data_IF_777134746002
#
_entry.id   IF_777134746002
#
_cell.length_a   1.000
_cell.length_b   1.000
_cell.length_c   1.000
_cell.angle_alpha   90.00
_cell.angle_beta   90.00
_cell.angle_gamma   90.00
#
_symmetry.space_group_name_H-M   'P 1'
#
loop_
_entity.id
_entity.type
_entity.pdbx_description
1 polymer ?
#
# COMPACT_ATOMS: atom_id res chain seq x y z
N UNK A 1 7.53 -9.54 -13.78
CA UNK A 1 7.42 -9.62 -14.81
C UNK A 1 5.62 -8.20 -14.38
N UNK A 2 5.47 -7.46 -15.79
CA UNK A 2 4.41 -6.50 -15.27
C UNK A 2 3.68 -6.19 -17.01
N UNK A 3 2.52 -6.80 -16.55
CA UNK A 3 1.57 -6.73 -17.24
C UNK A 3 1.34 -5.16 -17.51
N UNK A 4 0.97 -4.32 -18.48
CA UNK A 4 0.18 -3.08 -18.94
C UNK A 4 -0.38 -3.03 -20.13
N UNK A 5 -1.45 -1.99 -19.54
CA UNK A 5 -2.57 -2.38 -20.79
C UNK A 5 -2.94 -0.54 -20.86
N UNK A 6 -2.97 -0.23 -22.27
CA UNK A 6 -3.69 1.05 -22.03
C UNK A 6 -4.11 1.59 -23.71
N UNK A 7 -4.83 2.56 -23.42
CA UNK A 7 -5.58 2.91 -24.76
C UNK A 7 -4.44 3.81 -25.72
N UNK A 8 -4.68 3.41 -26.70
CA UNK A 8 -3.76 4.11 -28.12
C UNK A 8 -3.81 5.78 -28.29
N UNK A 9 -3.67 5.90 -29.19
CA UNK A 9 -3.31 7.51 -29.68
C UNK A 9 -4.03 8.13 -30.62
N UNK A 10 -4.64 7.45 -31.54
CA UNK A 10 -5.74 7.62 -32.10
C UNK A 10 -7.15 8.74 -32.46
N UNK A 11 -6.90 9.20 -30.66
CA UNK A 11 -7.28 10.43 -30.72
C UNK A 11 -6.89 10.82 -29.57
N UNK A 12 -6.78 12.63 -29.92
CA UNK A 12 -6.33 13.28 -28.92
C UNK A 12 -7.99 14.21 -28.68
N UNK A 13 -8.88 13.59 -27.13
CA UNK A 13 -9.31 13.82 -26.75
C UNK A 13 -9.96 13.51 -25.20
N UNK A 14 -11.15 13.93 -24.47
CA UNK A 14 -11.31 13.03 -23.49
C UNK A 14 -12.03 11.73 -23.70
N UNK A 15 -12.59 11.87 -24.40
CA UNK A 15 -13.49 10.27 -24.98
C UNK A 15 -12.73 9.64 -25.98
N UNK A 16 -12.21 8.28 -24.94
CA UNK A 16 -11.13 7.57 -25.73
C UNK A 16 -12.06 6.10 -26.46
N UNK A 17 -12.95 5.72 -26.40
CA UNK A 17 -13.95 4.57 -26.71
C UNK A 17 -13.27 4.27 -28.11
N UNK A 18 -13.21 4.81 -29.68
CA UNK A 18 -12.52 4.56 -30.41
C UNK A 18 -10.93 4.18 -30.49
N UNK A 19 -10.18 4.60 -29.87
CA UNK A 19 -8.89 4.23 -29.42
C UNK A 19 -8.93 2.49 -29.24
N UNK A 20 -7.52 2.48 -29.68
CA UNK A 20 -7.42 0.80 -29.84
C UNK A 20 -6.79 0.35 -28.05
N UNK A 21 -7.24 -1.09 -27.55
CA UNK A 21 -6.51 -1.39 -26.29
C UNK A 21 -5.46 -2.22 -26.79
N UNK A 22 -4.46 -1.33 -26.47
CA UNK A 22 -2.76 -2.25 -26.34
C UNK A 22 -2.44 -2.92 -24.89
N UNK A 23 -1.70 -3.90 -25.09
CA UNK A 23 -1.09 -4.59 -24.31
C UNK A 23 0.06 -5.52 -23.92
N UNK A 24 0.74 -5.34 -22.77
CA UNK A 24 2.47 -5.63 -22.83
C UNK A 24 2.33 -6.32 -21.85
N UNK A 25 3.37 -7.35 -21.87
CA UNK A 25 4.13 -8.12 -20.67
C UNK A 25 4.95 -7.89 -20.60
N UNK A 26 6.11 -7.31 -19.86
CA UNK A 26 7.11 -6.56 -19.43
C UNK A 26 7.88 -7.55 -18.42
N UNK A 27 9.23 -8.50 -19.28
CA UNK A 27 9.68 -9.24 -18.17
C UNK A 27 11.44 -8.75 -17.50
N UNK A 28 11.82 -8.57 -16.57
CA UNK A 28 13.10 -8.19 -16.56
C UNK A 28 13.70 -9.10 -15.01
N UNK A 29 14.71 -9.49 -14.78
CA UNK A 29 15.08 -9.46 -13.41
C UNK A 29 14.97 -8.07 -12.36
N UNK A 30 13.94 -8.69 -11.22
CA UNK A 30 14.19 -7.04 -10.01
C UNK A 30 14.82 -7.79 -9.21
N UNK A 31 15.84 -7.04 -8.42
CA UNK A 31 16.13 -7.07 -7.31
C UNK A 31 15.21 -6.79 -6.05
N UNK A 32 15.42 -7.19 -5.02
CA UNK A 32 14.58 -7.00 -3.43
C UNK A 32 14.48 -5.57 -3.78
N UNK A 33 12.68 -4.82 -3.19
CA UNK A 33 12.82 -3.47 -3.36
C UNK A 33 13.29 -3.08 -2.03
N UNK A 34 13.62 -3.87 -0.85
CA UNK A 34 14.04 -3.15 0.17
C UNK A 34 15.84 -3.67 0.21
N UNK A 35 16.57 -2.87 0.86
CA UNK A 35 17.68 -4.16 1.09
C UNK A 35 17.45 -5.25 2.55
N UNK A 36 18.21 -6.24 2.17
CA UNK A 36 17.83 -7.26 3.02
C UNK A 36 18.25 -6.88 4.80
N UNK A 37 19.18 -6.36 5.13
CA UNK A 37 19.09 -5.82 6.36
C UNK A 37 18.58 -4.87 6.68
N UNK A 38 18.50 -4.05 6.24
CA UNK A 38 17.08 -2.78 6.52
C UNK A 38 15.65 -3.36 6.76
N UNK A 39 15.41 -4.70 5.65
CA UNK A 39 14.05 -5.33 5.80
C UNK A 39 13.97 -5.98 7.17
N UNK A 40 15.37 -6.72 7.39
CA UNK A 40 15.27 -7.23 8.69
C UNK A 40 15.02 -6.20 10.41
N UNK A 41 15.22 -5.40 10.04
CA UNK A 41 15.43 -4.27 11.07
C UNK A 41 14.30 -3.44 10.69
N UNK A 42 13.39 -3.86 9.86
CA UNK A 42 11.93 -2.71 9.69
C UNK A 42 12.53 -1.77 8.57
N UNK A 43 11.50 -0.92 8.17
CA UNK A 43 11.71 0.33 7.20
C UNK A 43 10.82 1.01 8.15
N UNK A 44 11.25 2.39 7.58
CA UNK A 44 10.72 3.48 8.74
C UNK A 44 10.31 4.73 7.22
N UNK A 45 8.61 4.56 7.95
CA UNK A 45 7.23 5.70 7.00
C UNK A 45 7.49 6.80 7.71
N UNK A 46 7.18 7.76 6.36
CA UNK A 46 6.63 9.09 6.77
C UNK A 46 5.20 8.91 6.65
N UNK A 47 4.40 10.08 6.95
CA UNK A 47 2.78 10.22 7.10
C UNK A 47 2.73 11.49 5.99
N UNK A 48 2.22 10.58 5.13
CA UNK A 48 1.88 11.43 3.68
C UNK A 48 1.54 12.58 4.04
N UNK A 49 1.69 13.51 3.23
CA UNK A 49 0.34 14.82 2.72
C UNK A 49 -0.78 14.71 2.04
N UNK A 50 -0.44 13.66 1.00
CA UNK A 50 -1.53 13.50 0.35
C UNK A 50 -2.65 11.84 0.67
N UNK A 51 -3.99 12.30 0.54
CA UNK A 51 -4.64 11.22 1.14
C UNK A 51 -5.23 10.35 -0.07
N UNK A 52 -5.52 9.24 -0.05
CA UNK A 52 -6.46 8.14 -1.16
C UNK A 52 -7.69 8.80 -0.98
N UNK A 53 -8.37 9.10 -2.71
CA UNK A 53 -9.06 9.55 -2.57
C UNK A 53 -10.78 8.94 -2.27
N UNK A 54 -12.23 9.58 -2.26
CA UNK A 54 -13.32 8.82 -2.33
C UNK A 54 -13.60 8.34 -3.20
N UNK A 55 -13.90 6.88 -3.09
CA UNK A 55 -14.94 6.40 -4.62
C UNK A 55 -15.39 7.03 -5.19
N UNK A 56 -16.44 8.11 -4.96
CA UNK A 56 -16.82 8.99 -5.82
C UNK A 56 -16.03 9.80 -6.33
N UNK A 57 -14.63 10.25 -6.70
CA UNK A 57 -13.95 10.83 -7.24
C UNK A 57 -13.68 10.01 -8.28
N UNK A 58 -13.14 8.81 -7.91
CA UNK A 58 -12.68 7.94 -9.65
C UNK A 58 -12.78 6.95 -9.09
N UNK A 59 -12.27 5.62 -10.00
CA UNK A 59 -12.34 4.09 -10.33
C UNK A 59 -11.33 4.21 -9.16
N UNK A 60 -11.20 4.22 -7.74
CA UNK A 60 -10.30 4.04 -6.47
C UNK A 60 -9.67 2.42 -6.20
N UNK A 61 -10.33 1.25 -6.76
CA UNK A 61 -10.17 0.07 -6.85
C UNK A 61 -9.34 -0.48 -7.82
N UNK A 62 -9.40 0.21 -9.16
CA UNK A 62 -9.00 0.46 -10.22
C UNK A 62 -7.04 0.24 -10.11
N UNK A 63 -6.47 -0.27 -10.53
CA UNK A 63 -4.93 -0.18 -10.39
C UNK A 63 -4.73 1.09 -11.95
N UNK A 64 -5.13 1.83 -12.00
CA UNK A 64 -5.01 3.07 -13.07
C UNK A 64 -3.93 3.82 -12.72
N UNK A 65 -3.12 4.40 -13.37
CA UNK A 65 -1.76 5.22 -13.84
C UNK A 65 -2.19 6.76 -13.06
N UNK A 66 -3.71 7.17 -13.45
CA UNK A 66 -3.87 8.36 -12.86
C UNK A 66 -3.14 8.50 -11.05
N UNK A 67 -3.44 7.41 -10.92
CA UNK A 67 -3.96 6.94 -8.71
C UNK A 67 -2.66 7.19 -8.68
N UNK A 68 -1.53 6.31 -9.17
CA UNK A 68 -0.04 6.44 -9.10
C UNK A 68 0.31 7.89 -8.82
N UNK A 69 0.06 8.87 -9.02
CA UNK A 69 0.35 10.46 -9.35
C UNK A 69 0.60 10.89 -7.68
N UNK A 70 -0.23 10.55 -6.40
CA UNK A 70 -0.23 10.94 -5.11
C UNK A 70 0.75 10.09 -4.91
N UNK A 71 0.47 8.96 -4.93
CA UNK A 71 1.98 8.08 -4.27
C UNK A 71 2.78 8.26 -4.56
N UNK A 72 3.18 8.40 -6.10
CA UNK A 72 4.58 9.01 -6.51
C UNK A 72 5.19 10.20 -5.40
N UNK A 73 4.41 11.51 -5.62
CA UNK A 73 4.82 12.56 -4.91
C UNK A 73 4.83 12.51 -3.09
N UNK A 74 3.91 11.66 -2.79
CA UNK A 74 4.17 11.09 -1.14
C UNK A 74 5.44 10.34 -1.08
N UNK A 75 5.80 9.54 -2.06
CA UNK A 75 7.41 8.52 -1.82
C UNK A 75 8.21 9.40 -2.05
N UNK A 76 8.36 10.58 -2.83
CA UNK A 76 9.21 11.36 -3.50
C UNK A 76 9.41 12.20 -1.76
N UNK A 77 8.71 12.82 -1.55
CA UNK A 77 8.76 13.99 -0.45
C UNK A 77 8.96 12.78 1.03
N UNK A 78 8.68 11.25 1.21
CA UNK A 78 9.25 10.74 2.09
C UNK A 78 10.60 10.64 2.42
N UNK A 79 11.12 10.47 1.04
CA UNK A 79 12.44 9.34 0.88
C UNK A 79 13.23 11.10 0.64
N UNK A 80 13.02 12.52 0.71
CA UNK A 80 14.03 13.31 0.69
C UNK A 80 13.97 13.55 2.26
N UNK A 81 13.35 12.72 2.99
CA UNK A 81 13.16 13.18 4.54
C UNK A 81 13.72 11.74 5.26
N UNK A 82 14.45 10.96 4.63
CA UNK A 82 15.42 9.89 4.67
C UNK A 82 14.64 8.58 5.42
N UNK A 83 12.68 8.69 5.06
CA UNK A 83 11.91 7.48 4.91
C UNK A 83 12.52 6.28 3.55
N UNK A 84 11.60 5.15 4.14
CA UNK A 84 11.80 4.65 3.14
C UNK A 84 10.64 4.06 2.20
N UNK A 85 9.22 4.87 2.83
CA UNK A 85 8.11 4.63 2.42
C UNK A 85 7.15 5.83 2.98
N UNK A 86 5.83 5.94 2.55
CA UNK A 86 5.02 6.83 3.11
C UNK A 86 3.68 6.18 3.58
N UNK A 87 3.05 6.23 4.68
CA UNK A 87 1.56 5.69 4.73
C UNK A 87 0.87 6.66 4.48
N UNK A 88 -0.14 6.69 3.97
CA UNK A 88 -0.97 7.24 3.30
C UNK A 88 -2.61 7.17 4.40
N UNK A 89 -2.67 8.28 4.61
CA UNK A 89 -4.49 8.26 4.80
C UNK A 89 -5.38 8.38 3.82
N UNK A 90 -6.46 8.47 4.20
CA UNK A 90 -7.95 8.11 3.01
C UNK A 90 -8.55 9.63 3.23
N UNK A 91 -9.32 10.13 2.60
CA UNK A 91 -10.10 10.75 2.41
C UNK A 91 -10.79 11.23 4.18
N UNK A 92 -11.05 10.42 4.64
CA UNK A 92 -11.61 10.95 6.06
C UNK A 92 -10.86 10.79 7.05
N UNK A 93 -9.30 10.37 6.98
CA UNK A 93 -8.26 10.78 7.93
C UNK A 93 -8.28 9.61 8.53
N UNK A 94 -8.45 8.07 7.97
CA UNK A 94 -8.19 6.89 7.90
C UNK A 94 -6.81 6.56 7.97
N UNK A 95 -6.35 5.81 8.26
CA UNK A 95 -5.37 4.74 7.95
C UNK A 95 -5.95 4.16 6.41
N UNK A 96 -4.91 4.00 5.46
CA UNK A 96 -5.51 3.58 4.03
C UNK A 96 -3.92 2.42 4.00
N UNK A 97 -3.60 2.91 3.47
CA UNK A 97 -2.15 1.93 3.01
C UNK A 97 -1.06 2.49 2.48
N UNK A 98 0.79 2.16 2.58
CA UNK A 98 1.67 2.71 2.15
C UNK A 98 1.90 2.99 0.47
N UNK A 99 2.60 3.57 0.12
CA UNK A 99 2.23 3.89 -1.50
C UNK A 99 2.03 3.40 -2.58
N UNK A 100 2.63 2.32 -2.27
CA UNK A 100 2.76 1.22 -3.13
C UNK A 100 2.18 -0.46 -2.66
N UNK A 101 2.00 -0.76 -1.27
CA UNK A 101 1.77 -1.65 -0.46
C UNK A 101 0.80 -1.49 1.13
N UNK A 102 -0.43 -2.89 1.10
CA UNK A 102 -1.17 -2.33 2.18
C UNK A 102 -0.35 -2.38 3.17
N UNK A 103 -1.25 -2.48 4.04
CA UNK A 103 -0.85 -2.45 5.62
C UNK A 103 -1.59 -3.34 6.58
N UNK A 104 -0.77 -3.87 7.51
CA UNK A 104 -1.60 -4.97 8.94
C UNK A 104 -0.33 -4.57 9.89
N UNK A 105 -1.31 -4.14 11.14
CA UNK A 105 -0.89 -3.58 12.87
C UNK A 105 -1.50 -5.12 13.46
N UNK A 106 -0.37 -5.51 14.33
CA UNK A 106 -0.71 -6.61 15.37
C UNK A 106 -0.85 -5.59 16.98
N UNK A 107 -2.16 -6.34 16.95
CA UNK A 107 -2.77 -5.34 18.05
C UNK A 107 -2.64 -6.37 19.36
N UNK A 108 -2.61 -5.78 20.64
CA UNK A 108 -2.42 -6.30 22.36
C UNK A 108 -3.24 -6.88 22.46
N UNK A 109 -4.23 -7.66 21.57
CA UNK A 109 -5.37 -8.54 21.78
C UNK A 109 -4.96 -9.90 21.04
N UNK A 110 -4.02 -9.45 20.48
CA UNK A 110 -3.07 -10.91 19.59
C UNK A 110 -3.58 -10.76 18.02
N UNK A 111 -4.69 -10.01 17.75
CA UNK A 111 -5.30 -10.10 16.59
C UNK A 111 -4.37 -9.49 15.29
N UNK A 112 -4.44 -9.41 14.32
CA UNK A 112 -3.92 -9.07 13.26
C UNK A 112 -5.21 -7.98 12.71
N UNK A 113 -4.75 -6.45 12.68
CA UNK A 113 -5.72 -5.59 11.77
C UNK A 113 -5.51 -4.81 10.82
N UNK A 114 -6.08 -5.08 9.89
CA UNK A 114 -5.67 -4.41 8.58
C UNK A 114 -6.98 -3.08 8.25
N UNK A 115 -6.92 -1.90 7.50
CA UNK A 115 -8.14 -1.66 6.84
C UNK A 115 -8.76 -2.08 5.59
N UNK A 116 -10.10 -1.25 6.06
CA UNK A 116 -11.05 -1.99 4.65
C UNK A 116 -10.61 -1.20 3.70
N UNK A 117 -10.59 -2.36 2.98
CA UNK A 117 -9.92 -1.47 1.15
C UNK A 117 -11.51 -1.28 0.47
N UNK A 118 -11.49 -0.36 0.87
CA UNK A 118 -12.84 0.32 0.32
C UNK A 118 -12.70 1.71 -0.41
N UNK A 119 -11.16 2.14 -0.38
CA UNK A 119 -10.75 3.64 -1.37
C UNK A 119 -9.20 3.10 -1.89
N UNK A 120 -8.98 2.03 -1.57
CA UNK A 120 -7.31 1.62 -2.28
C UNK A 120 -7.39 0.23 -2.64
N UNK A 121 -6.37 -0.29 -3.03
CA UNK A 121 -6.30 -1.41 -3.52
C UNK A 121 -6.37 -3.22 -2.68
N UNK A 122 -7.37 -3.82 -2.82
CA UNK A 122 -7.18 -4.72 -2.10
C UNK A 122 -6.35 -5.95 -2.86
N UNK A 123 -5.29 -5.46 -2.30
CA UNK A 123 -3.71 -6.48 -2.90
C UNK A 123 -4.43 -7.90 -2.89
N UNK A 124 -3.42 -8.49 -3.76
CA UNK A 124 -3.42 -10.14 -3.92
C UNK A 124 -2.84 -10.72 -2.84
N UNK A 125 -1.72 -10.44 -2.56
CA UNK A 125 -0.58 -10.35 -0.97
C UNK A 125 -1.36 -10.29 -0.08
N UNK A 126 -2.38 -8.88 0.12
CA UNK A 126 -2.95 -8.91 1.16
C UNK A 126 -3.97 -10.24 1.76
N UNK A 127 -4.72 -10.33 0.59
CA UNK A 127 -5.78 -11.26 0.47
C UNK A 127 -4.91 -12.58 1.15
N UNK A 128 -3.71 -12.82 0.34
CA UNK A 128 -2.77 -13.92 0.71
C UNK A 128 -2.45 -14.39 2.55
N UNK A 129 -2.01 -13.38 2.82
CA UNK A 129 -2.05 -12.74 4.15
C UNK A 129 -2.55 -13.27 4.87
N UNK A 130 -3.84 -12.33 4.95
CA UNK A 130 -5.16 -13.12 5.41
C UNK A 130 -5.33 -14.67 5.53
N UNK A 131 -5.59 -15.22 4.31
CA UNK A 131 -5.61 -16.65 4.48
C UNK A 131 -4.86 -17.44 5.17
N UNK A 132 -3.42 -16.83 4.89
CA UNK A 132 -2.38 -17.88 5.68
C UNK A 132 -2.67 -17.80 6.80
N UNK A 133 -2.70 -16.65 7.73
CA UNK A 133 -3.26 -16.34 8.93
C UNK A 133 -4.31 -16.68 9.58
N UNK A 134 -5.58 -16.98 9.02
CA UNK A 134 -6.54 -17.61 9.00
C UNK A 134 -5.92 -19.29 9.54
N UNK A 135 -5.58 -19.92 8.34
CA UNK A 135 -5.10 -21.30 8.04
C UNK A 135 -4.51 -21.79 9.38
N UNK A 136 -3.45 -20.62 10.20
CA UNK A 136 -2.68 -20.68 11.09
C UNK A 136 -3.03 -20.38 12.84
N UNK A 137 -4.73 -20.37 13.00
CA UNK A 137 -5.38 -19.77 13.92
C UNK A 137 -5.08 -18.09 14.22
N UNK A 138 -4.61 -17.47 13.39
CA UNK A 138 -4.34 -16.04 13.25
C UNK A 138 -5.37 -14.91 13.02
N UNK A 139 -6.19 -14.41 14.08
CA UNK A 139 -7.74 -13.92 13.89
C UNK A 139 -7.34 -12.55 12.89
N UNK A 140 -7.95 -12.27 12.17
CA UNK A 140 -8.02 -10.87 11.30
C UNK A 140 -8.97 -9.95 11.44
N UNK A 141 -8.77 -9.10 11.66
CA UNK A 141 -9.71 -7.84 12.10
C UNK A 141 -9.58 -6.97 11.08
N UNK A 142 -10.49 -6.84 9.95
CA UNK A 142 -10.51 -5.58 8.64
C UNK A 142 -11.36 -4.75 9.69
N UNK A 143 -11.34 -3.46 9.73
CA UNK A 143 -11.78 -2.47 10.15
C UNK A 143 -11.22 -1.28 10.09
N UNK A 144 -12.02 0.12 10.32
CA UNK A 144 -11.37 1.47 10.21
C UNK A 144 -10.85 1.26 11.25
N UNK A 145 -9.64 2.18 10.90
CA UNK A 145 -8.39 2.50 11.99
C UNK A 145 -7.62 3.75 11.77
N UNK A 146 -7.67 4.59 13.23
CA UNK A 146 -7.24 6.14 13.33
C UNK A 146 -5.81 6.00 13.59
N UNK A 147 -5.09 6.82 12.91
CA UNK A 147 -3.81 7.24 13.09
C UNK A 147 -3.31 7.31 14.62
N UNK A 148 -4.31 7.90 15.41
CA UNK A 148 -4.01 7.64 16.99
C UNK A 148 -3.82 6.57 17.14
N UNK A 149 -4.31 4.92 17.04
CA UNK A 149 -4.40 3.52 17.65
C UNK A 149 -3.41 2.54 17.01
N UNK A 150 -2.15 3.27 16.39
CA UNK A 150 -0.74 3.16 15.81
C UNK A 150 -0.14 3.23 17.36
N UNK A 151 -0.08 4.19 18.20
CA UNK A 151 0.17 4.03 19.34
C UNK A 151 0.20 3.02 20.40
N UNK A 152 -1.17 2.02 20.22
CA UNK A 152 -1.07 0.55 20.79
C UNK A 152 -0.56 -0.37 20.00
N UNK A 153 -0.42 -0.31 18.68
CA UNK A 153 0.27 -1.88 17.74
C UNK A 153 1.29 -2.05 18.63
N UNK A 154 1.80 -3.40 18.59
CA UNK A 154 2.72 -4.17 18.80
C UNK A 154 4.11 -3.97 18.04
N UNK A 155 3.69 -4.63 16.73
CA UNK A 155 4.02 -4.88 15.54
C UNK A 155 3.24 -3.93 14.05
N UNK A 156 3.95 -3.73 13.03
CA UNK A 156 3.51 -3.46 11.79
C UNK A 156 4.42 -3.98 11.04
N UNK A 157 3.57 -4.26 9.59
CA UNK A 157 4.15 -4.55 8.34
C UNK A 157 3.51 -3.80 6.97
N UNK A 158 4.25 -4.16 5.78
CA UNK A 158 3.25 -4.11 4.79
C UNK A 158 3.53 -5.19 3.92
N UNK A 159 2.49 -5.06 3.01
CA UNK A 159 2.38 -6.42 2.22
C UNK A 159 1.89 -5.90 0.50
N UNK A 160 2.48 -6.39 -0.05
CA UNK A 160 2.70 -6.49 -1.72
C UNK A 160 3.60 -7.22 -2.56
N UNK A 161 3.43 -7.29 -4.00
CA UNK A 161 4.00 -8.12 -5.16
C UNK A 161 5.61 -7.88 -4.71
N UNK A 162 5.97 -6.50 -4.84
CA UNK A 162 7.24 -5.66 -4.65
C UNK A 162 7.56 -5.65 -3.49
N UNK A 163 7.18 -5.74 -2.08
CA UNK A 163 7.15 -5.20 -1.06
C UNK A 163 7.43 -6.44 -0.33
N UNK A 164 7.08 -7.79 -0.64
CA UNK A 164 6.50 -8.81 -0.29
C UNK A 164 6.17 -8.89 1.24
N UNK A 165 6.39 -9.44 2.44
CA UNK A 165 6.11 -8.92 3.59
C UNK A 165 7.04 -8.18 4.30
N UNK A 166 7.18 -7.19 4.45
CA UNK A 166 8.51 -6.07 4.87
C UNK A 166 7.60 -5.65 6.13
N UNK A 167 8.49 -6.04 7.04
CA UNK A 167 8.37 -5.38 9.13
C UNK A 167 8.52 -3.26 8.81
N UNK A 168 7.72 -3.11 9.46
CA UNK A 168 7.59 -1.38 9.66
C UNK A 168 8.28 -1.12 10.77
N UNK A 169 9.40 -0.42 11.15
CA UNK A 169 9.83 0.09 12.49
C UNK A 169 9.23 1.25 12.90
N UNK A 170 8.65 2.49 12.52
CA UNK A 170 8.21 3.04 12.71
C UNK A 170 6.99 4.22 11.68
N UNK A 171 6.44 5.06 12.49
CA UNK A 171 5.66 5.48 11.21
C UNK A 171 5.47 6.70 11.85
N UNK A 172 6.20 7.85 11.43
CA UNK A 172 6.18 9.26 11.88
C UNK A 172 6.78 8.76 13.68
N UNK A 173 6.30 9.13 14.52
CA UNK A 173 6.56 9.22 15.82
C UNK A 173 6.29 7.66 16.40
N UNK A 174 5.28 7.33 15.44
CA UNK A 174 4.99 5.62 16.45
C UNK A 174 5.99 4.49 15.85
N UNK A 175 6.67 4.39 16.86
CA UNK A 175 7.57 2.70 16.68
C UNK A 175 6.57 1.57 17.34
N UNK A 176 7.71 0.76 16.23
CA UNK A 176 6.93 -1.11 16.55
C UNK A 176 8.03 -1.65 16.62
N UNK A 177 7.42 -3.39 17.08
CA UNK A 177 8.69 -3.92 17.10
C UNK A 177 9.09 -4.90 15.55
N UNK A 178 9.38 -4.70 15.04
CA UNK A 178 9.61 -5.56 13.93
C UNK A 178 10.10 -7.28 14.15
N UNK A 179 8.89 -8.08 13.36
CA UNK A 179 8.58 -9.32 14.00
C UNK A 179 9.04 -9.97 13.20
#
# INVERSE_FOLDING_TARGET
VRPVVWRGSEMMAVSAQATKINVAIAVWEWPSYFDPEQKMKGIKLDIAKWRRPSPECGPVLAKAAGLYMICTLSKHEAEAKGYSDALMLDYRGQIAEATGANIFFKMPDGRLHTPIADCFLDGITRRTVMKLAEDNGIEIVERKIMPEEMAEADECFLTGTAAEVTPVQSIGEFNFKPG
#
